data_IF_817395275234
#
_entry.id   IF_817395275234
#
_cell.length_a   1.000
_cell.length_b   1.000
_cell.length_c   1.000
_cell.angle_alpha   90.00
_cell.angle_beta   90.00
_cell.angle_gamma   90.00
#
_symmetry.space_group_name_H-M   'P 1'
#
loop_
_entity.id
_entity.type
_entity.pdbx_description
1 polymer ?
#
# COMPACT_ATOMS: atom_id res chain seq x y z
N UNK A 1 -7.24 -41.59 27.47
CA UNK A 1 -7.72 -40.15 27.55
C UNK A 1 -7.02 -39.43 26.18
N UNK A 2 -7.24 -39.13 25.13
CA UNK A 2 -6.84 -38.25 24.16
C UNK A 2 -7.53 -36.93 24.44
N UNK A 3 -6.56 -36.13 24.72
CA UNK A 3 -6.59 -34.61 24.87
C UNK A 3 -7.54 -33.89 23.31
N UNK A 4 -8.65 -33.88 23.05
CA UNK A 4 -9.72 -33.05 22.59
C UNK A 4 -9.23 -31.69 22.53
N UNK A 5 -7.78 -31.31 22.28
CA UNK A 5 -8.27 -29.35 21.65
C UNK A 5 -8.52 -29.28 20.92
N UNK A 6 -9.80 -29.10 20.84
CA UNK A 6 -10.72 -28.16 20.03
C UNK A 6 -9.79 -26.80 20.07
N UNK A 7 -9.52 -26.06 19.22
CA UNK A 7 -9.02 -25.07 19.25
C UNK A 7 -9.99 -23.99 18.69
N UNK A 8 -10.79 -23.43 19.46
CA UNK A 8 -11.96 -22.68 20.11
C UNK A 8 -12.03 -21.48 18.87
N UNK A 9 -12.54 -21.72 17.79
CA UNK A 9 -12.30 -20.22 17.55
C UNK A 9 -13.02 -18.93 17.94
N UNK A 10 -12.49 -17.94 17.83
CA UNK A 10 -13.33 -17.30 19.01
C UNK A 10 -14.52 -17.00 17.77
N UNK A 11 -15.60 -17.26 18.81
CA UNK A 11 -16.99 -17.19 17.86
C UNK A 11 -17.30 -15.68 18.17
N UNK A 12 -16.69 -14.51 18.32
CA UNK A 12 -17.41 -13.20 18.61
C UNK A 12 -15.77 -12.47 18.20
N UNK A 13 -16.41 -11.62 17.60
CA UNK A 13 -15.07 -10.05 16.87
C UNK A 13 -15.22 -9.73 18.38
N UNK A 14 -14.07 -8.75 18.33
CA UNK A 14 -13.37 -8.28 19.31
C UNK A 14 -13.98 -7.05 19.49
N UNK A 15 -14.64 -6.28 20.34
CA UNK A 15 -14.97 -4.77 19.97
C UNK A 15 -14.09 -4.17 19.33
N UNK A 16 -14.14 -3.64 17.86
CA UNK A 16 -13.27 -2.89 17.43
C UNK A 16 -13.09 -1.55 17.95
N UNK A 17 -11.49 -1.06 18.20
CA UNK A 17 -11.27 -0.05 18.54
C UNK A 17 -11.78 1.45 17.80
N UNK A 18 -12.93 1.86 17.44
CA UNK A 18 -12.87 2.64 16.32
C UNK A 18 -12.32 4.45 17.26
N UNK A 19 -12.27 4.74 16.06
CA UNK A 19 -11.66 6.17 16.39
C UNK A 19 -13.14 6.68 17.10
N UNK A 20 -12.78 7.91 18.34
CA UNK A 20 -14.14 9.27 18.36
C UNK A 20 -15.08 9.19 16.81
N UNK A 21 -16.10 8.75 16.57
CA UNK A 21 -16.72 8.58 15.53
C UNK A 21 -17.35 9.89 15.28
N UNK A 22 -17.37 11.46 16.13
CA UNK A 22 -17.97 12.47 16.47
C UNK A 22 -17.90 12.85 15.14
N UNK A 23 -18.71 14.03 14.74
CA UNK A 23 -18.10 15.07 13.44
C UNK A 23 -17.59 15.82 13.88
N UNK A 24 -16.41 16.54 13.17
CA UNK A 24 -15.97 17.68 13.78
C UNK A 24 -16.14 19.03 11.97
N UNK A 25 -17.32 19.18 12.52
CA UNK A 25 -18.18 20.16 11.40
C UNK A 25 -18.45 19.29 10.54
N UNK A 26 -18.84 19.81 9.52
CA UNK A 26 -19.11 19.21 7.93
C UNK A 26 -18.19 17.49 7.94
N UNK A 27 -17.25 17.24 8.35
CA UNK A 27 -16.02 16.47 8.37
C UNK A 27 -15.91 15.20 9.32
N UNK A 28 -16.24 14.21 9.23
CA UNK A 28 -16.65 12.71 9.79
C UNK A 28 -15.62 11.47 9.23
N UNK A 29 -14.93 10.81 10.23
CA UNK A 29 -13.85 9.58 9.94
C UNK A 29 -14.65 9.01 8.91
N UNK A 30 -14.05 8.32 7.73
CA UNK A 30 -14.52 7.61 6.72
C UNK A 30 -14.93 6.00 7.35
N UNK A 31 -14.83 5.92 8.54
CA UNK A 31 -15.44 4.67 9.48
C UNK A 31 -16.41 4.35 9.78
N UNK A 32 -17.32 5.63 9.84
CA UNK A 32 -18.62 5.72 10.54
C UNK A 32 -19.58 5.38 9.31
N UNK A 33 -19.48 4.54 7.94
CA UNK A 33 -20.51 4.08 7.28
C UNK A 33 -19.85 2.59 7.26
N UNK A 34 -18.79 1.87 8.69
CA UNK A 34 -18.72 0.61 8.87
C UNK A 34 -18.89 0.68 10.65
N UNK A 35 -19.83 1.35 11.23
CA UNK A 35 -20.69 1.46 12.15
C UNK A 35 -20.96 -0.19 12.69
N UNK A 36 -21.94 -0.66 11.69
CA UNK A 36 -22.42 -1.65 12.25
C UNK A 36 -22.20 -2.88 11.58
N UNK A 37 -21.66 -3.70 12.11
CA UNK A 37 -21.09 -4.88 12.12
C UNK A 37 -21.68 -5.94 10.82
N UNK A 38 -22.35 -5.46 10.75
CA UNK A 38 -23.01 -6.27 9.54
C UNK A 38 -23.10 -5.18 7.99
N UNK A 39 -23.00 -3.95 8.20
CA UNK A 39 -22.48 -2.90 6.67
C UNK A 39 -21.72 -3.80 5.72
N UNK A 40 -22.12 -3.29 4.77
CA UNK A 40 -21.33 -3.57 3.24
C UNK A 40 -20.00 -3.25 3.29
N UNK A 41 -19.95 -2.37 3.63
CA UNK A 41 -18.69 -1.30 3.65
C UNK A 41 -17.36 -1.83 4.88
N UNK A 42 -17.65 -2.10 5.72
CA UNK A 42 -17.09 -3.07 6.80
C UNK A 42 -16.59 -4.31 6.34
N UNK A 43 -17.74 -5.25 5.57
CA UNK A 43 -17.12 -6.71 4.34
C UNK A 43 -16.55 -6.40 3.42
N UNK A 44 -16.48 -5.00 2.23
CA UNK A 44 -15.38 -4.41 1.67
C UNK A 44 -14.40 -4.39 2.55
N UNK A 45 -14.20 -3.68 3.70
CA UNK A 45 -12.94 -2.98 4.23
C UNK A 45 -11.76 -4.56 4.65
N UNK A 46 -12.82 -5.15 5.15
CA UNK A 46 -12.34 -6.41 5.78
C UNK A 46 -11.55 -7.13 4.48
N UNK A 47 -12.63 -7.50 3.56
CA UNK A 47 -12.07 -8.60 2.24
C UNK A 47 -10.68 -7.77 1.66
N UNK A 48 -10.53 -6.68 1.51
CA UNK A 48 -9.44 -6.16 0.74
C UNK A 48 -7.89 -5.90 1.60
N UNK A 49 -9.16 -6.05 3.37
CA UNK A 49 -7.32 -6.44 4.28
C UNK A 49 -7.17 -7.45 4.43
N UNK A 50 -8.03 -8.67 4.30
CA UNK A 50 -7.65 -10.14 4.03
C UNK A 50 -6.76 -10.76 2.80
N UNK A 51 -7.09 -9.91 1.59
CA UNK A 51 -6.41 -10.26 0.31
C UNK A 51 -4.80 -9.38 0.69
N UNK A 52 -5.34 -8.32 0.83
CA UNK A 52 -3.51 -7.43 1.12
C UNK A 52 -2.90 -8.51 2.28
N UNK A 53 -3.03 -8.49 3.36
CA UNK A 53 -2.25 -9.52 4.44
C UNK A 53 -1.71 -10.65 3.90
N UNK A 54 -2.84 -11.23 2.92
CA UNK A 54 -2.07 -12.87 2.70
C UNK A 54 -1.16 -12.44 1.47
N UNK A 55 -1.46 -11.47 0.97
CA UNK A 55 -0.09 -11.17 -0.58
C UNK A 55 1.31 -11.01 -0.02
N UNK A 56 1.08 -10.22 1.24
CA UNK A 56 2.12 -9.76 2.28
C UNK A 56 3.08 -10.87 3.06
N UNK A 57 2.29 -11.60 3.47
CA UNK A 57 2.40 -12.83 4.25
C UNK A 57 3.00 -14.13 3.01
N UNK A 58 2.07 -14.15 2.27
CA UNK A 58 2.54 -15.48 1.29
C UNK A 58 2.60 -14.78 -0.23
N UNK A 59 3.29 -14.00 -0.40
CA UNK A 59 3.82 -13.38 -1.90
C UNK A 59 3.86 -14.68 -2.59
N UNK A 60 3.66 -14.28 -4.27
CA UNK A 60 3.98 -15.24 -5.06
C UNK A 60 5.35 -15.13 -5.27
N UNK A 61 6.07 -15.81 -5.99
CA UNK A 61 7.72 -15.79 -6.57
C UNK A 61 8.07 -14.49 -7.36
N UNK A 62 7.11 -14.11 -7.94
CA UNK A 62 7.48 -12.96 -8.78
C UNK A 62 7.29 -11.78 -8.16
N UNK A 63 6.64 -11.29 -6.57
CA UNK A 63 6.47 -10.33 -5.72
C UNK A 63 7.88 -10.61 -5.10
N UNK A 64 8.24 -11.89 -4.67
CA UNK A 64 9.68 -12.30 -3.29
C UNK A 64 10.87 -11.48 -4.27
N UNK A 65 10.72 -12.33 -5.60
CA UNK A 65 11.81 -11.65 -6.55
C UNK A 65 11.81 -9.89 -6.94
N UNK A 66 11.20 -9.67 -6.75
CA UNK A 66 11.00 -8.25 -6.71
C UNK A 66 11.40 -7.19 -5.00
N UNK A 67 11.03 -7.87 -4.69
CA UNK A 67 10.97 -7.56 -3.07
C UNK A 67 12.32 -7.85 -2.42
N UNK A 68 13.24 -8.62 -3.05
CA UNK A 68 14.44 -9.14 -2.86
C UNK A 68 14.98 -8.08 -3.61
N UNK A 69 14.79 -7.79 -4.79
CA UNK A 69 15.86 -6.73 -5.58
C UNK A 69 15.44 -4.86 -5.00
N UNK A 70 14.51 -4.98 -4.34
CA UNK A 70 14.26 -3.68 -3.52
C UNK A 70 14.78 -3.47 -2.13
N UNK A 71 14.87 -4.67 -1.45
CA UNK A 71 15.89 -4.92 -0.50
C UNK A 71 17.38 -4.86 -0.64
N UNK A 72 17.80 -5.23 -1.74
CA UNK A 72 18.98 -5.17 -1.97
C UNK A 72 19.34 -3.81 -2.30
N UNK A 73 18.54 -2.99 -3.31
CA UNK A 73 18.75 -1.68 -3.70
C UNK A 73 18.83 -0.26 -2.50
N UNK A 74 17.89 -1.00 -1.54
CA UNK A 74 17.79 -0.23 -0.32
C UNK A 74 18.91 -0.63 1.01
N UNK A 75 19.34 -1.73 1.32
CA UNK A 75 20.88 -2.09 1.44
C UNK A 75 21.85 -1.10 1.13
N UNK A 76 22.06 -1.25 -0.90
CA UNK A 76 23.20 -0.38 -1.43
C UNK A 76 23.20 1.14 -0.89
N UNK A 77 21.51 1.64 -0.67
CA UNK A 77 21.72 2.84 -0.43
C UNK A 77 22.38 3.15 1.26
N UNK A 78 21.82 2.37 2.09
CA UNK A 78 22.28 2.45 3.46
C UNK A 78 24.06 2.53 3.77
N UNK A 79 24.23 1.60 2.64
CA UNK A 79 26.16 1.42 2.42
C UNK A 79 26.41 2.92 1.87
N UNK A 80 25.72 3.43 0.76
CA UNK A 80 25.93 4.94 0.40
C UNK A 80 25.84 6.12 1.28
N UNK A 81 24.61 6.03 2.07
CA UNK A 81 25.01 7.25 3.18
C UNK A 81 26.11 6.61 4.53
N UNK A 82 26.24 5.70 4.79
CA UNK A 82 27.76 5.43 5.43
C UNK A 82 28.30 6.34 5.11
N UNK A 83 29.12 5.70 3.90
CA UNK A 83 30.44 6.88 3.25
C UNK A 83 30.28 8.05 2.96
N UNK A 84 28.72 9.06 3.44
CA UNK A 84 29.19 10.41 3.56
C UNK A 84 28.90 11.08 4.63
N UNK A 85 29.68 12.51 4.59
CA UNK A 85 30.42 13.17 5.89
C UNK A 85 29.18 13.26 7.02
N UNK A 86 27.76 12.98 6.46
CA UNK A 86 26.91 13.36 7.67
C UNK A 86 25.49 12.25 7.65
N UNK A 87 26.93 10.95 7.02
CA UNK A 87 26.13 9.82 6.96
C UNK A 87 25.26 9.32 8.26
N UNK A 88 25.61 9.57 9.94
CA UNK A 88 24.77 8.81 10.51
C UNK A 88 23.57 9.80 11.01
N UNK A 89 23.68 11.16 10.34
CA UNK A 89 22.53 11.95 10.60
C UNK A 89 21.29 11.65 9.12
N UNK A 90 21.99 11.25 8.64
CA UNK A 90 20.81 10.89 7.39
C UNK A 90 20.05 9.76 7.76
N UNK A 91 21.17 8.53 7.73
CA UNK A 91 20.63 7.55 8.60
C UNK A 91 19.71 7.39 9.24
N UNK A 92 19.81 8.03 11.17
CA UNK A 92 18.70 8.62 11.31
C UNK A 92 17.76 9.00 10.98
N UNK A 93 17.88 10.00 10.18
CA UNK A 93 16.59 10.71 9.88
C UNK A 93 15.84 9.71 8.49
N UNK A 94 16.56 9.01 7.54
CA UNK A 94 15.51 8.14 7.07
C UNK A 94 14.73 6.70 7.81
N UNK A 95 15.00 6.59 9.19
CA UNK A 95 14.32 5.35 10.19
C UNK A 95 13.54 6.52 10.47
N UNK A 96 13.55 7.84 10.87
CA UNK A 96 12.76 8.28 11.77
C UNK A 96 11.41 7.91 11.33
N UNK A 97 10.34 7.88 10.31
CA UNK A 97 9.09 7.02 10.63
C UNK A 97 8.75 6.04 10.23
N UNK A 98 10.05 4.88 9.93
CA UNK A 98 9.75 3.54 10.34
C UNK A 98 9.90 3.24 11.78
N UNK A 99 10.68 3.76 12.56
CA UNK A 99 11.24 3.65 13.90
C UNK A 99 10.47 4.23 15.03
N UNK A 100 10.00 5.96 14.26
CA UNK A 100 9.25 6.27 15.04
C UNK A 100 8.06 6.07 15.76
N UNK A 101 7.48 6.44 16.70
CA UNK A 101 6.05 6.64 17.28
C UNK A 101 4.75 6.35 15.81
N UNK A 102 5.06 7.13 15.17
CA UNK A 102 4.07 6.93 13.77
C UNK A 102 4.55 5.81 12.79
N UNK A 103 5.77 5.00 13.31
CA UNK A 103 6.43 3.73 12.50
C UNK A 103 5.61 2.75 12.27
N UNK A 104 5.96 1.93 11.26
CA UNK A 104 5.52 0.51 10.91
C UNK A 104 6.37 -0.79 12.24
N UNK A 105 7.70 -0.20 12.72
CA UNK A 105 8.46 -1.14 13.83
C UNK A 105 8.99 -0.09 14.97
N UNK A 106 8.05 0.53 15.62
CA UNK A 106 8.60 1.68 16.98
C UNK A 106 9.87 1.30 17.77
N UNK A 107 10.34 1.45 17.68
CA UNK A 107 11.52 1.21 18.94
C UNK A 107 11.41 2.28 19.93
N UNK A 108 11.54 1.55 20.95
CA UNK A 108 11.63 2.36 22.37
C UNK A 108 13.00 3.14 22.40
N UNK A 109 14.13 2.07 21.93
CA UNK A 109 15.14 3.37 22.36
C UNK A 109 15.30 4.59 20.90
N UNK A 110 14.84 4.38 19.79
CA UNK A 110 14.84 5.03 18.82
C UNK A 110 13.93 6.39 19.43
N UNK A 111 12.78 6.60 19.97
CA UNK A 111 11.38 7.32 20.32
C UNK A 111 12.32 8.15 21.50
N UNK A 112 13.19 7.42 22.66
CA UNK A 112 13.68 7.81 23.83
C UNK A 112 14.83 8.91 23.16
N UNK A 113 16.07 8.40 22.38
CA UNK A 113 16.89 8.98 21.60
C UNK A 113 16.50 10.28 20.96
N UNK A 114 14.93 10.35 20.82
CA UNK A 114 14.81 11.51 19.44
C UNK A 114 13.66 12.58 20.21
N UNK A 115 13.29 12.08 21.78
CA UNK A 115 12.32 12.81 22.16
C UNK A 115 12.75 14.31 22.54
N UNK A 116 13.99 14.57 22.78
CA UNK A 116 14.24 15.86 23.00
C UNK A 116 14.29 17.03 21.76
N UNK A 117 14.44 16.49 20.42
CA UNK A 117 14.54 16.98 19.42
C UNK A 117 16.29 17.12 19.19
N UNK A 118 17.16 16.46 19.93
CA UNK A 118 18.66 16.57 19.80
C UNK A 118 18.70 15.21 20.65
N UNK A 119 20.15 14.45 19.56
CA UNK A 119 20.58 12.94 20.16
C UNK A 119 21.78 13.37 20.50
N UNK A 120 21.72 12.73 21.59
CA UNK A 120 23.15 12.83 22.50
C UNK A 120 23.99 12.15 21.67
N UNK A 121 24.03 10.60 21.33
CA UNK A 121 24.71 9.99 20.64
C UNK A 121 24.58 9.20 19.44
N UNK A 122 24.76 10.29 18.19
CA UNK A 122 24.41 10.26 16.72
C UNK A 122 25.32 8.89 16.12
N UNK A 123 25.95 8.43 16.75
CA UNK A 123 27.06 7.40 16.22
C UNK A 123 26.16 6.08 16.38
N UNK A 124 26.24 6.05 17.64
CA UNK A 124 25.26 4.89 18.42
C UNK A 124 23.83 4.63 17.82
N UNK A 125 23.03 5.70 18.03
CA UNK A 125 21.64 5.73 16.92
C UNK A 125 21.89 5.52 15.61
N UNK A 126 22.80 5.92 15.09
CA UNK A 126 22.57 5.74 13.38
C UNK A 126 23.13 4.06 13.25
N UNK A 127 23.77 3.67 14.10
CA UNK A 127 24.02 1.76 14.26
C UNK A 127 23.54 1.29 14.46
N UNK A 128 22.44 1.73 15.44
CA UNK A 128 20.89 0.87 15.92
C UNK A 128 19.82 0.83 14.77
N UNK A 129 19.84 2.11 13.84
CA UNK A 129 18.97 2.13 12.81
C UNK A 129 19.25 1.82 11.83
N UNK A 130 20.31 1.74 11.33
CA UNK A 130 21.36 0.56 10.26
C UNK A 130 20.88 -0.84 10.39
N UNK A 131 21.27 -0.99 11.67
CA UNK A 131 21.59 -2.91 12.01
C UNK A 131 19.90 -3.41 11.94
N UNK A 132 18.88 -2.70 12.78
CA UNK A 132 17.61 -2.88 12.74
C UNK A 132 17.23 -2.99 11.66
N UNK A 133 17.53 -1.88 10.19
CA UNK A 133 16.90 -2.11 8.83
C UNK A 133 17.70 -3.32 8.53
N UNK A 134 18.45 -3.15 8.47
CA UNK A 134 19.44 -4.50 7.53
C UNK A 134 18.79 -5.70 8.24
N UNK A 135 18.46 -6.22 9.29
CA UNK A 135 17.77 -7.15 9.84
C UNK A 135 16.43 -7.40 9.40
N UNK A 136 15.53 -6.36 8.86
CA UNK A 136 14.62 -7.15 8.11
C UNK A 136 14.94 -6.96 6.10
N UNK A 137 15.64 -5.65 5.88
CA UNK A 137 16.48 -5.70 4.68
C UNK A 137 17.08 -7.43 4.04
N UNK A 138 17.69 -7.84 4.90
CA UNK A 138 18.21 -8.52 4.81
C UNK A 138 17.72 -10.16 4.77
N UNK A 139 16.52 -10.06 5.03
CA UNK A 139 15.56 -11.27 5.61
C UNK A 139 14.70 -11.46 4.23
N UNK A 140 14.48 -10.01 3.85
CA UNK A 140 13.85 -10.15 2.30
C UNK A 140 14.63 -10.39 1.18
N UNK A 141 16.12 -10.06 1.30
CA UNK A 141 16.51 -10.22 0.06
C UNK A 141 17.20 -11.26 -0.13
N UNK A 142 17.45 -12.26 1.08
CA UNK A 142 17.56 -13.95 0.61
C UNK A 142 16.44 -14.79 0.48
N UNK A 143 15.21 -13.87 0.24
CA UNK A 143 13.53 -14.25 -0.54
C UNK A 143 13.81 -15.69 0.16
N UNK A 144 13.83 -15.77 1.90
CA UNK A 144 13.11 -16.43 2.55
C UNK A 144 11.30 -16.76 2.64
N UNK A 145 11.00 -18.01 2.07
CA UNK A 145 9.58 -17.94 1.73
C UNK A 145 9.14 -18.10 3.05
N UNK A 146 7.53 -17.82 3.51
CA UNK A 146 6.58 -18.03 4.66
C UNK A 146 6.12 -16.84 5.23
N UNK A 147 5.19 -16.63 5.93
CA UNK A 147 4.28 -15.72 6.79
C UNK A 147 5.16 -14.91 7.77
N UNK A 148 6.23 -15.35 8.24
CA UNK A 148 6.98 -14.93 9.56
C UNK A 148 7.95 -13.33 8.75
N UNK A 149 8.01 -13.27 7.69
CA UNK A 149 8.52 -12.54 6.88
C UNK A 149 6.94 -11.18 6.47
N UNK A 150 6.26 -11.13 6.86
CA UNK A 150 5.27 -10.11 6.15
C UNK A 150 5.68 -8.78 6.82
N UNK A 151 5.80 -8.99 8.05
CA UNK A 151 6.09 -7.35 8.70
C UNK A 151 7.58 -6.99 7.88
N UNK A 152 8.65 -7.50 7.75
CA UNK A 152 10.34 -7.27 7.14
C UNK A 152 9.54 -6.50 5.82
N UNK A 153 8.87 -7.26 5.06
CA UNK A 153 8.22 -6.90 3.83
C UNK A 153 7.65 -5.43 3.50
N UNK A 154 7.11 -5.52 5.05
CA UNK A 154 5.93 -3.84 4.66
C UNK A 154 6.49 -2.62 5.40
N UNK A 155 7.48 -3.42 6.49
CA UNK A 155 9.53 -2.48 6.80
C UNK A 155 9.40 -2.01 5.15
N UNK A 156 10.02 -2.94 4.27
CA UNK A 156 10.92 -2.50 3.30
C UNK A 156 10.07 -1.46 2.42
N UNK A 157 8.65 -2.22 2.35
CA UNK A 157 7.82 -0.73 1.26
C UNK A 157 7.76 0.33 1.76
N UNK A 158 7.41 0.63 3.33
CA UNK A 158 7.52 1.75 4.02
C UNK A 158 8.67 2.61 3.71
N UNK A 159 9.86 1.75 3.68
CA UNK A 159 11.19 2.86 3.15
C UNK A 159 11.33 3.38 1.70
N UNK A 160 10.42 2.23 0.94
CA UNK A 160 10.41 3.26 -0.28
C UNK A 160 9.12 4.36 -0.57
N UNK A 161 8.20 4.19 0.19
CA UNK A 161 7.80 4.91 0.33
C UNK A 161 8.23 6.34 0.96
N UNK A 162 8.60 5.99 2.40
CA UNK A 162 9.59 7.51 2.94
C UNK A 162 10.57 7.83 2.13
N UNK A 163 10.78 7.29 1.08
CA UNK A 163 11.82 7.73 0.12
C UNK A 163 11.14 8.61 -0.87
N UNK A 164 9.87 8.17 -1.78
CA UNK A 164 9.54 8.51 -2.42
C UNK A 164 8.84 9.75 -2.06
N UNK A 165 8.49 10.16 -0.98
CA UNK A 165 7.62 10.74 -0.14
C UNK A 165 8.66 12.33 -0.10
N UNK A 166 10.16 12.17 0.47
CA UNK A 166 11.13 13.47 0.31
C UNK A 166 11.54 13.32 -0.99
N UNK A 167 11.25 12.61 -2.06
CA UNK A 167 12.03 13.03 -2.99
C UNK A 167 10.79 13.99 -3.89
N UNK A 168 9.66 13.62 -3.52
CA UNK A 168 8.17 14.36 -3.96
C UNK A 168 7.95 15.53 -3.12
N UNK A 169 8.11 16.12 -1.86
CA UNK A 169 7.24 16.39 -1.11
C UNK A 169 8.17 18.11 -0.92
N UNK A 170 7.93 19.30 -0.78
CA UNK A 170 8.50 20.66 -0.91
C UNK A 170 8.87 21.17 0.30
N UNK A 171 9.28 19.58 1.50
CA UNK A 171 9.10 20.29 2.73
C UNK A 171 8.43 19.47 4.28
N UNK A 172 7.55 18.76 3.45
CA UNK A 172 6.83 17.92 4.70
C UNK A 172 8.06 17.34 6.16
N UNK A 173 7.92 17.87 6.82
CA UNK A 173 8.81 17.10 8.16
C UNK A 173 8.20 16.63 9.33
N UNK A 174 6.53 16.85 9.17
CA UNK A 174 5.68 17.04 10.32
C UNK A 174 6.12 15.56 11.17
N UNK A 175 5.88 15.54 12.30
CA UNK A 175 5.81 14.12 13.02
C UNK A 175 7.00 13.15 13.19
N UNK A 176 8.24 13.93 12.40
CA UNK A 176 9.43 13.05 12.64
C UNK A 176 10.62 14.00 13.19
N UNK A 177 11.79 13.41 13.71
CA UNK A 177 12.73 13.98 14.29
C UNK A 177 13.82 14.59 12.49
N UNK A 178 12.88 14.23 11.41
CA UNK A 178 13.49 14.58 10.41
C UNK A 178 13.43 16.82 10.33
N UNK A 179 14.25 17.06 9.80
CA UNK A 179 14.45 18.62 9.88
C UNK A 179 14.17 18.71 8.25
N UNK A 180 14.28 20.01 8.04
CA UNK A 180 14.13 20.19 6.93
C UNK A 180 15.49 20.30 6.28
N UNK A 181 17.12 20.71 6.44
CA UNK A 181 18.10 20.38 6.64
C UNK A 181 18.42 18.57 5.77
N UNK A 182 18.10 17.99 6.80
CA UNK A 182 18.42 16.33 6.49
C UNK A 182 17.40 16.10 5.48
N UNK A 183 16.37 16.68 5.43
CA UNK A 183 15.24 16.39 4.66
C UNK A 183 16.18 16.31 2.85
N UNK A 184 16.50 17.58 3.11
CA UNK A 184 16.96 18.31 1.47
C UNK A 184 18.00 17.32 1.35
N UNK A 185 19.36 17.20 2.16
CA UNK A 185 20.20 16.17 2.38
C UNK A 185 20.11 15.07 1.80
N UNK A 186 19.09 13.97 2.78
CA UNK A 186 18.20 12.69 2.02
C UNK A 186 17.96 13.06 0.74
N UNK A 187 17.44 13.59 0.08
CA UNK A 187 17.24 14.09 -1.32
C UNK A 187 18.16 13.98 -2.03
N UNK A 188 19.35 14.71 -2.18
CA UNK A 188 20.08 14.62 -3.12
C UNK A 188 20.90 13.68 -2.58
N UNK A 189 21.58 12.55 -1.65
CA UNK A 189 22.08 11.87 -1.52
C UNK A 189 20.99 10.84 -1.93
N UNK A 190 19.69 10.65 -1.96
CA UNK A 190 19.38 9.27 -2.72
C UNK A 190 19.32 9.79 -4.53
N UNK A 191 19.19 10.81 -4.73
CA UNK A 191 19.70 11.60 -6.35
C UNK A 191 21.11 11.10 -6.95
N UNK A 192 21.87 11.03 -5.81
CA UNK A 192 22.94 10.67 -6.04
C UNK A 192 23.43 9.01 -6.28
N UNK A 193 23.16 8.33 -5.19
CA UNK A 193 22.76 7.07 -5.58
C UNK A 193 22.12 6.51 -6.88
N UNK A 194 20.94 7.43 -6.93
CA UNK A 194 20.15 6.91 -7.99
C UNK A 194 20.94 6.70 -9.59
N UNK A 195 21.55 8.13 -9.46
CA UNK A 195 22.42 8.36 -10.91
C UNK A 195 23.76 7.30 -10.92
N UNK A 196 24.17 7.18 -9.70
CA UNK A 196 25.15 5.96 -9.33
C UNK A 196 24.68 4.84 -10.07
N UNK A 197 23.38 4.28 -9.67
CA UNK A 197 23.24 2.98 -10.45
C UNK A 197 22.81 2.86 -11.75
N UNK A 198 22.86 4.47 -12.40
CA UNK A 198 22.86 4.43 -13.68
C UNK A 198 24.66 4.46 -14.18
N UNK A 199 25.37 4.56 -13.63
CA UNK A 199 26.71 5.35 -13.65
C UNK A 199 26.69 6.76 -14.45
N UNK A 200 25.72 7.65 -13.92
CA UNK A 200 25.89 9.22 -14.22
C UNK A 200 25.94 9.71 -12.94
N UNK A 201 26.62 10.87 -13.08
CA UNK A 201 27.26 11.74 -11.87
C UNK A 201 25.97 12.95 -11.37
N UNK A 202 26.76 13.59 -10.64
CA UNK A 202 25.58 14.41 -9.30
C UNK A 202 25.17 15.97 -10.37
N UNK A 203 25.59 15.67 -11.65
CA UNK A 203 25.20 16.58 -12.61
C UNK A 203 24.11 16.63 -13.07
N UNK A 204 23.56 15.52 -12.95
CA UNK A 204 22.37 15.24 -13.53
C UNK A 204 21.09 15.28 -12.40
N UNK A 205 21.44 15.60 -11.71
CA UNK A 205 19.99 15.58 -10.61
C UNK A 205 18.51 15.91 -10.87
N UNK A 206 18.74 17.24 -11.70
CA UNK A 206 17.74 17.79 -12.04
C UNK A 206 17.00 16.82 -13.02
N UNK A 207 17.33 15.51 -13.93
CA UNK A 207 16.47 14.73 -13.94
C UNK A 207 16.22 13.36 -13.39
N UNK A 208 16.30 13.24 -12.26
CA UNK A 208 15.80 12.17 -10.84
C UNK A 208 14.69 13.57 -10.31
N UNK A 209 14.85 14.64 -10.30
CA UNK A 209 13.74 15.55 -9.33
C UNK A 209 12.51 15.82 -10.78
N UNK A 210 13.00 15.87 -11.88
CA UNK A 210 12.05 15.62 -12.54
C UNK A 210 11.47 14.84 -12.72
N UNK A 211 11.98 13.52 -12.97
CA UNK A 211 11.36 12.38 -13.08
C UNK A 211 10.44 11.74 -12.06
N UNK A 212 10.93 12.31 -10.24
CA UNK A 212 10.01 12.16 -9.04
C UNK A 212 8.75 13.05 -9.14
N UNK A 213 8.76 14.29 -10.21
CA UNK A 213 7.55 14.69 -9.92
C UNK A 213 6.84 14.67 -11.09
N UNK A 214 7.02 13.98 -12.72
CA UNK A 214 6.61 13.31 -13.21
C UNK A 214 5.75 12.19 -12.66
N UNK A 215 6.27 11.33 -11.70
CA UNK A 215 5.80 10.68 -11.25
C UNK A 215 4.78 10.35 -10.20
N UNK A 216 4.67 11.69 -9.17
CA UNK A 216 3.99 11.85 -8.76
C UNK A 216 2.48 12.99 -9.54
N UNK A 217 3.08 13.46 -10.22
CA UNK A 217 1.70 14.16 -11.57
C UNK A 217 0.98 13.16 -11.89
N UNK A 218 1.77 11.91 -12.37
CA UNK A 218 0.71 11.26 -13.09
C UNK A 218 -0.09 9.97 -12.25
N UNK A 219 0.55 9.81 -10.95
CA UNK A 219 -0.36 8.92 -9.97
C UNK A 219 -1.02 9.52 -9.00
N UNK A 220 -1.60 10.81 -9.74
CA UNK A 220 -2.59 11.37 -8.76
C UNK A 220 -2.39 11.77 -7.67
N UNK A 221 -0.97 12.77 -7.45
CA UNK A 221 -0.69 13.63 -5.99
C UNK A 221 -1.91 14.29 -6.50
N UNK A 222 -2.84 14.59 -7.28
CA UNK A 222 -3.80 16.07 -7.55
C UNK A 222 -5.56 15.20 -8.29
N UNK A 223 -5.19 13.85 -8.14
CA UNK A 223 -6.12 13.28 -8.52
C UNK A 223 -6.78 12.30 -8.11
N UNK A 224 -5.77 11.75 -7.13
CA UNK A 224 -6.66 10.35 -6.59
C UNK A 224 -7.35 10.60 -4.92
N UNK A 225 -8.76 10.50 -5.39
CA UNK A 225 -9.35 10.56 -3.97
C UNK A 225 -9.82 12.12 -3.48
N UNK A 226 -10.95 12.13 -3.05
CA UNK A 226 -12.02 12.96 -2.75
C UNK A 226 -10.80 14.54 -2.22
N UNK A 227 -11.07 15.67 -3.38
CA UNK A 227 -10.58 16.61 -3.94
C UNK A 227 -9.53 16.95 -2.92
N UNK A 228 -8.26 16.66 -3.16
CA UNK A 228 -7.33 16.63 -1.14
C UNK A 228 -7.66 17.27 -0.51
N UNK A 229 -7.62 18.69 -0.69
CA UNK A 229 -7.46 19.74 0.20
C UNK A 229 -9.22 20.56 0.80
N UNK A 230 -9.96 20.62 -0.44
CA UNK A 230 -11.20 20.87 -0.32
C UNK A 230 -12.39 20.26 0.28
N UNK A 231 -11.98 19.11 0.45
CA UNK A 231 -13.37 17.82 1.35
C UNK A 231 -12.51 17.11 2.55
N UNK A 232 -11.21 17.60 3.03
CA UNK A 232 -10.37 16.80 4.05
C UNK A 232 -10.32 17.84 4.97
N UNK A 233 -10.33 17.44 6.09
CA UNK A 233 -9.94 18.13 7.05
C UNK A 233 -8.40 17.31 8.05
N UNK A 234 -7.84 18.12 8.44
CA UNK A 234 -6.49 17.25 9.11
C UNK A 234 -6.95 17.05 10.47
N UNK A 235 -6.37 16.02 11.14
CA UNK A 235 -6.60 15.66 12.18
C UNK A 235 -5.61 16.03 13.26
N UNK A 236 -5.49 16.69 14.22
CA UNK A 236 -4.90 16.81 15.29
C UNK A 236 -3.73 15.86 15.61
N UNK A 237 -2.52 16.10 16.18
CA UNK A 237 -1.49 15.22 16.56
C UNK A 237 -2.07 14.06 17.89
N UNK A 238 -2.95 14.23 18.55
CA UNK A 238 -3.13 13.82 20.28
C UNK A 238 -4.82 13.27 19.23
N UNK A 239 -5.31 13.56 18.18
CA UNK A 239 -6.36 12.64 18.53
C UNK A 239 -6.18 11.78 16.91
N UNK A 240 -4.55 11.47 16.59
CA UNK A 240 -4.64 10.45 15.69
C UNK A 240 -4.63 8.72 16.51
N UNK A 241 -5.49 7.83 16.40
CA UNK A 241 -5.76 6.39 16.85
C UNK A 241 -4.88 5.81 16.17
N UNK A 242 -4.27 4.77 16.43
CA UNK A 242 -3.85 3.82 15.46
C UNK A 242 -4.75 2.45 15.10
N UNK A 243 -4.78 2.34 13.83
CA UNK A 243 -5.49 1.44 12.87
C UNK A 243 -4.46 0.38 12.54
N UNK A 244 -5.28 -0.52 12.22
CA UNK A 244 -4.99 -1.79 11.56
C UNK A 244 -5.41 -2.18 10.72
N UNK A 245 -5.31 -1.79 9.12
CA UNK A 245 -5.86 -1.92 8.43
C UNK A 245 -6.85 -1.11 8.22
N UNK A 246 -7.30 -1.25 6.68
CA UNK A 246 -8.97 -0.16 6.38
C UNK A 246 -9.94 -0.63 7.36
N UNK A 247 -10.51 0.26 8.36
CA UNK A 247 -11.49 0.95 9.17
C UNK A 247 -11.27 -0.29 10.42
N UNK A 248 -10.38 -0.40 10.69
CA UNK A 248 -9.30 -0.93 11.60
C UNK A 248 -9.59 -2.70 11.87
N UNK A 249 -9.60 -3.68 10.58
CA UNK A 249 -10.20 -4.73 10.13
C UNK A 249 -8.87 -5.75 10.13
N UNK A 250 -7.74 -5.20 10.52
CA UNK A 250 -6.21 -5.51 10.41
C UNK A 250 -6.12 -7.05 11.72
N UNK A 251 -6.70 -6.83 12.97
CA UNK A 251 -6.87 -7.70 13.84
C UNK A 251 -7.73 -9.05 13.36
N UNK A 252 -8.81 -8.60 12.99
CA UNK A 252 -9.86 -9.77 12.38
C UNK A 252 -9.08 -10.58 11.05
N UNK A 253 -8.44 -9.55 10.18
CA UNK A 253 -8.21 -10.01 9.22
C UNK A 253 -6.63 -11.24 9.63
N UNK A 254 -6.24 -10.84 10.45
CA UNK A 254 -5.18 -11.94 10.97
C UNK A 254 -5.52 -12.93 11.83
N UNK A 255 -6.68 -12.82 12.65
CA UNK A 255 -7.44 -14.37 13.14
C UNK A 255 -7.83 -15.25 12.17
N UNK A 256 -8.47 -14.82 11.28
CA UNK A 256 -8.86 -15.51 10.10
C UNK A 256 -8.08 -16.11 9.37
N UNK A 257 -7.00 -15.10 8.65
CA UNK A 257 -5.79 -15.73 7.96
C UNK A 257 -4.96 -16.66 8.70
N UNK A 258 -5.01 -17.21 10.31
CA UNK A 258 -4.71 -17.68 11.33
C UNK A 258 -2.83 -16.99 11.90
N UNK A 259 -2.96 -15.50 11.60
CA UNK A 259 -1.34 -14.78 12.14
C UNK A 259 -1.86 -13.91 13.03
N UNK A 260 -2.29 -13.49 13.62
CA UNK A 260 -2.76 -12.69 14.70
C UNK A 260 -1.98 -13.46 15.88
N UNK A 261 -1.18 -12.20 16.56
CA UNK A 261 -0.20 -12.35 17.25
C UNK A 261 1.90 -13.56 17.14
N UNK A 262 1.01 -13.73 15.73
CA UNK A 262 2.74 -15.15 15.30
C UNK A 262 3.59 -14.21 14.84
N UNK A 263 4.96 -14.60 14.66
CA UNK A 263 5.82 -13.92 14.09
C UNK A 263 5.54 -13.39 12.65
N UNK A 264 5.93 -12.12 12.67
CA UNK A 264 5.90 -11.77 10.97
C UNK A 264 4.72 -11.14 11.12
N UNK A 265 3.38 -10.92 11.75
CA UNK A 265 2.29 -10.10 11.95
C UNK A 265 2.33 -8.49 11.46
N UNK A 266 1.59 -7.97 11.07
CA UNK A 266 1.38 -6.82 10.70
C UNK A 266 0.84 -5.75 11.83
N UNK A 267 1.93 -5.11 12.85
CA UNK A 267 1.52 -4.18 14.00
C UNK A 267 0.46 -3.05 13.60
N UNK A 268 -0.13 -2.40 14.46
CA UNK A 268 -1.32 -1.22 14.55
C UNK A 268 -0.02 -0.34 14.06
N UNK A 269 -0.48 0.79 12.99
CA UNK A 269 0.42 1.54 12.71
C UNK A 269 -0.81 3.37 12.68
N UNK A 270 0.27 4.59 13.51
CA UNK A 270 -0.61 5.68 13.80
C UNK A 270 -0.12 6.36 12.60
N UNK A 271 -1.04 6.85 11.62
CA UNK A 271 -0.63 7.90 10.51
C UNK A 271 -1.96 8.84 10.60
N UNK A 272 -1.70 9.69 10.05
CA UNK A 272 -2.42 11.20 9.68
C UNK A 272 -3.66 10.81 8.82
N UNK A 273 -4.77 10.13 9.23
CA UNK A 273 -5.95 10.02 9.11
C UNK A 273 -6.62 11.28 8.92
N UNK A 274 -7.18 12.04 7.46
CA UNK A 274 -7.93 13.08 7.50
C UNK A 274 -9.51 12.76 7.81
N UNK A 275 -10.17 13.28 7.88
CA UNK A 275 -11.46 13.23 7.93
C UNK A 275 -12.21 13.92 6.49
N UNK A 276 -12.86 13.31 6.51
CA UNK A 276 -13.57 13.29 5.11
C UNK A 276 -14.85 14.12 4.99
N UNK A 277 -15.43 15.22 4.24
CA UNK A 277 -16.76 15.46 4.49
C UNK A 277 -17.81 14.75 4.45
N UNK A 278 -18.79 14.87 4.53
CA UNK A 278 -20.07 13.86 5.47
C UNK A 278 -20.68 13.05 4.34
N UNK A 279 -21.08 14.22 3.70
CA UNK A 279 -21.44 13.56 2.16
C UNK A 279 -20.53 12.90 1.10
N UNK A 280 -19.15 13.45 1.17
CA UNK A 280 -18.36 12.19 0.38
C UNK A 280 -17.94 10.77 1.01
N UNK A 281 -18.62 10.92 2.16
CA UNK A 281 -18.88 9.46 2.74
C UNK A 281 -20.17 8.42 2.40
N UNK A 282 -20.90 9.23 2.68
CA UNK A 282 -22.21 9.01 2.64
C UNK A 282 -22.64 8.48 0.97
N UNK A 283 -22.39 9.10 -0.17
CA UNK A 283 -21.85 8.89 -1.16
C UNK A 283 -21.30 7.59 -1.95
N UNK A 284 -20.26 7.35 -0.96
CA UNK A 284 -19.09 6.15 -1.45
C UNK A 284 -19.22 4.89 -1.02
N UNK A 285 -20.00 3.96 -1.69
CA UNK A 285 -19.97 2.85 -1.37
C UNK A 285 -18.98 2.12 -1.26
N UNK A 286 -17.93 2.17 -1.37
CA UNK A 286 -16.61 1.28 -1.22
C UNK A 286 -15.84 2.42 0.37
N UNK A 287 -15.00 1.85 0.45
CA UNK A 287 -14.00 1.92 2.42
C UNK A 287 -13.47 2.81 2.20
N UNK A 288 -13.26 4.28 2.69
CA UNK A 288 -12.20 4.72 2.48
C UNK A 288 -11.58 5.44 3.79
N UNK A 289 -9.89 5.48 3.45
CA UNK A 289 -9.05 5.73 4.68
C UNK A 289 -9.15 7.07 4.61
N UNK A 290 -8.96 8.13 4.02
CA UNK A 290 -9.15 9.31 3.92
C UNK A 290 -7.55 9.93 3.41
N UNK A 291 -6.41 9.03 3.37
CA UNK A 291 -4.90 9.24 3.70
C UNK A 291 -3.94 10.44 2.38
N UNK A 292 -3.53 11.36 2.65
CA UNK A 292 -3.29 12.61 2.03
C UNK A 292 -2.45 12.24 0.37
N UNK A 293 -1.49 11.34 0.84
CA UNK A 293 -0.11 11.11 -0.15
C UNK A 293 -0.40 10.29 -1.23
N UNK A 294 0.51 10.75 -2.49
CA UNK A 294 0.14 10.46 -3.61
C UNK A 294 1.10 8.77 -3.31
N UNK A 295 0.68 8.05 -2.26
CA UNK A 295 1.69 6.85 -1.92
C UNK A 295 1.90 5.80 -2.74
N UNK A 296 0.54 5.30 -3.66
CA UNK A 296 1.24 4.39 -4.91
C UNK A 296 2.59 4.72 -5.57
N UNK A 297 2.50 5.74 -6.41
CA UNK A 297 3.51 6.74 -7.09
C UNK A 297 4.89 6.96 -6.09
N UNK A 298 4.51 7.29 -5.16
CA UNK A 298 5.86 7.21 -4.19
C UNK A 298 6.74 5.77 -4.27
N UNK A 299 5.81 5.02 -3.82
CA UNK A 299 6.66 3.58 -3.44
C UNK A 299 6.87 3.23 -4.92
N UNK A 300 5.73 3.04 -5.92
CA UNK A 300 6.46 2.40 -6.85
C UNK A 300 7.81 3.21 -8.17
N UNK A 301 7.39 4.94 -7.90
CA UNK A 301 8.61 5.59 -8.31
C UNK A 301 10.16 4.74 -7.40
N UNK A 302 10.30 4.99 -6.35
CA UNK A 302 11.30 4.76 -5.76
C UNK A 302 11.63 2.82 -6.37
N UNK A 303 10.75 2.07 -5.95
CA UNK A 303 10.95 0.72 -6.59
C UNK A 303 11.64 0.75 -8.38
N UNK A 304 10.85 1.37 -9.03
CA UNK A 304 11.57 1.53 -10.49
C UNK A 304 13.14 2.35 -10.43
N UNK A 305 13.46 2.60 -9.85
CA UNK A 305 15.44 3.27 -9.62
C UNK A 305 15.83 2.29 -9.05
N UNK A 306 15.52 1.10 -7.82
CA UNK A 306 16.48 0.40 -7.14
C UNK A 306 15.96 -0.65 -7.99
N UNK A 307 15.11 -0.86 -8.37
CA UNK A 307 15.05 -2.32 -9.43
C UNK A 307 16.08 -1.86 -10.75
N UNK A 308 16.92 -1.27 -11.22
CA UNK A 308 17.43 -0.39 -12.17
C UNK A 308 16.41 -0.58 -13.82
N UNK A 309 15.25 -0.36 -13.31
CA UNK A 309 14.58 0.58 -14.74
C UNK A 309 14.84 1.39 -15.30
N UNK A 310 15.68 2.31 -14.61
CA UNK A 310 16.16 3.50 -14.78
C UNK A 310 14.57 4.73 -14.60
N UNK A 311 15.52 5.89 -14.52
CA UNK A 311 15.17 7.26 -14.48
C UNK A 311 14.26 7.69 -15.28
N UNK A 312 14.43 7.80 -16.24
CA UNK A 312 13.15 7.99 -17.68
C UNK A 312 12.40 7.01 -17.90
N UNK A 313 12.26 6.29 -16.70
CA UNK A 313 11.57 5.09 -16.93
C UNK A 313 10.32 4.62 -15.85
N UNK A 314 10.69 5.22 -14.90
CA UNK A 314 10.21 5.58 -13.33
C UNK A 314 8.99 5.85 -13.35
N UNK A 315 8.07 4.89 -12.91
CA UNK A 315 6.67 5.43 -12.87
C UNK A 315 5.87 6.26 -14.39
N UNK A 316 6.60 5.73 -15.46
CA UNK A 316 5.62 6.82 -16.82
C UNK A 316 4.62 5.93 -17.23
N UNK A 317 4.00 5.63 -16.56
CA UNK A 317 2.91 4.16 -16.93
C UNK A 317 3.50 4.06 -18.53
N UNK A 318 2.70 2.73 -19.11
CA UNK A 318 2.83 1.54 -20.17
C UNK A 318 2.88 0.39 -20.17
N UNK A 319 2.84 -0.73 -20.58
CA UNK A 319 3.17 -2.20 -20.89
C UNK A 319 3.88 -2.63 -21.36
N UNK A 320 5.04 -1.43 -21.63
CA UNK A 320 6.54 -1.99 -21.30
C UNK A 320 7.49 -2.46 -20.82
N UNK A 321 8.48 -2.47 -20.76
CA UNK A 321 9.39 -3.87 -19.94
C UNK A 321 9.94 -3.15 -18.52
N UNK A 322 8.75 -1.85 -18.55
CA UNK A 322 9.02 -1.02 -16.96
C UNK A 322 8.03 -1.42 -16.27
N UNK A 323 6.84 -1.75 -16.39
CA UNK A 323 5.90 -2.09 -15.70
C UNK A 323 6.10 -4.03 -14.80
N UNK A 324 5.58 -3.87 -13.59
CA UNK A 324 5.88 -5.09 -12.88
C UNK A 324 4.29 -5.00 -12.36
N UNK A 325 3.66 -6.26 -12.35
CA UNK A 325 2.40 -6.51 -11.37
C UNK A 325 2.57 -6.94 -10.29
N UNK A 326 3.52 -7.35 -10.15
CA UNK A 326 4.50 -7.53 -8.91
C UNK A 326 4.39 -6.82 -7.52
N UNK A 327 5.51 -5.72 -8.25
CA UNK A 327 5.76 -4.34 -8.02
C UNK A 327 4.92 -3.16 -7.31
N UNK A 328 3.27 -3.39 -8.20
CA UNK A 328 2.05 -2.90 -7.59
C UNK A 328 1.26 -3.18 -6.83
N UNK A 329 1.44 -5.31 -7.29
CA UNK A 329 0.58 -5.54 -5.89
C UNK A 329 1.11 -5.31 -4.77
N UNK A 330 2.03 -5.22 -4.39
CA UNK A 330 3.32 -5.11 -3.20
C UNK A 330 3.14 -3.72 -2.48
N UNK A 331 2.91 -2.79 -3.21
CA UNK A 331 2.27 -1.91 -2.56
C UNK A 331 1.30 -1.65 -2.97
N UNK A 332 0.27 -1.98 -3.69
CA UNK A 332 -0.86 -1.85 -3.03
C UNK A 332 -1.34 -2.74 -1.83
N UNK A 333 -0.73 -4.21 -1.29
CA UNK A 333 -0.62 -5.05 -0.19
C UNK A 333 -0.02 -4.07 0.84
N UNK A 334 0.51 -3.25 0.55
CA UNK A 334 0.96 -2.63 2.00
C UNK A 334 0.06 -1.49 2.42
N UNK A 335 0.14 -0.75 1.46
CA UNK A 335 -1.08 0.52 1.80
C UNK A 335 -2.53 0.33 2.52
N UNK A 336 -3.23 -1.16 1.45
CA UNK A 336 -4.02 -1.34 2.57
C UNK A 336 -4.25 -2.53 3.61
N UNK A 337 -3.02 -3.22 3.46
CA UNK A 337 -3.03 -3.90 4.87
C UNK A 337 -2.50 -3.71 5.99
N UNK A 338 -1.58 -2.63 5.82
CA UNK A 338 -1.23 -1.96 7.04
C UNK A 338 -2.34 -0.55 6.87
N UNK A 339 -3.45 -0.59 5.85
CA UNK A 339 -4.36 -0.08 6.59
C UNK A 339 -4.22 1.67 5.88
N UNK A 340 -3.63 2.13 5.65
CA UNK A 340 -3.08 3.49 4.95
C UNK A 340 -3.67 3.80 3.70
N UNK A 341 -4.24 3.32 3.13
CA UNK A 341 -4.86 3.82 1.96
C UNK A 341 -6.10 2.51 1.43
N UNK A 342 -7.28 3.02 1.17
CA UNK A 342 -8.58 1.73 0.47
C UNK A 342 -8.00 1.60 -0.56
N UNK A 343 -8.62 0.17 -0.97
CA UNK A 343 -8.63 -0.27 -2.55
C UNK A 343 -9.40 0.92 -3.85
N UNK A 344 -9.65 1.59 -3.56
CA UNK A 344 -10.44 2.59 -4.13
C UNK A 344 -9.37 3.98 -4.17
N UNK A 345 -8.50 3.92 -2.97
CA UNK A 345 -7.71 5.00 -2.72
C UNK A 345 -6.22 4.42 -3.52
N UNK A 346 -6.15 3.61 -3.58
CA UNK A 346 -4.87 2.79 -4.50
C UNK A 346 -5.04 2.41 -5.92
N UNK A 347 -6.32 1.65 -6.31
CA UNK A 347 -6.56 1.32 -7.79
C UNK A 347 -6.48 2.41 -9.43
N UNK A 348 -6.58 3.93 -8.75
CA UNK A 348 -6.27 4.76 -9.97
C UNK A 348 -4.85 4.78 -10.36
N UNK A 349 -3.85 5.13 -9.29
CA UNK A 349 -2.58 4.86 -9.68
C UNK A 349 -1.70 4.15 -9.87
N UNK A 350 -2.31 2.05 -9.23
CA UNK A 350 -1.86 1.17 -9.92
C UNK A 350 -2.29 1.33 -11.15
N UNK A 351 -3.51 1.20 -12.08
CA UNK A 351 -4.01 1.37 -13.39
C UNK A 351 -2.94 2.23 -14.15
N UNK A 352 -2.27 3.63 -13.79
CA UNK A 352 -1.88 4.17 -14.49
C UNK A 352 -0.67 4.11 -14.43
N UNK A 353 0.26 2.93 -13.27
CA UNK A 353 1.39 2.33 -13.51
C UNK A 353 1.48 1.16 -14.24
N UNK A 354 0.64 0.69 -14.27
CA UNK A 354 0.21 -0.85 -15.50
C UNK A 354 -0.31 0.31 -17.21
N UNK A 355 -0.31 1.61 -17.03
CA UNK A 355 -0.66 1.94 -18.77
C UNK A 355 -1.98 1.94 -19.03
N UNK A 356 -2.97 1.88 -17.93
CA UNK A 356 -4.41 2.10 -18.02
C UNK A 356 -4.68 3.02 -17.46
N UNK A 357 -5.21 4.29 -18.00
CA UNK A 357 -5.96 5.54 -17.55
C UNK A 357 -7.38 5.16 -17.20
N UNK A 358 -7.77 5.04 -15.82
CA UNK A 358 -9.59 4.37 -15.56
C UNK A 358 -10.30 5.45 -16.73
N UNK A 359 -9.87 6.49 -17.16
CA UNK A 359 -10.95 7.17 -17.70
C UNK A 359 -11.14 7.11 -19.11
N UNK A 360 -9.97 6.38 -19.74
CA UNK A 360 -10.05 6.17 -21.05
C UNK A 360 -10.30 4.70 -21.59
N UNK A 361 -10.27 4.13 -20.11
CA UNK A 361 -10.87 2.57 -20.24
C UNK A 361 -12.24 2.67 -19.73
N UNK A 362 -12.71 2.85 -18.84
CA UNK A 362 -14.56 3.37 -18.21
C UNK A 362 -15.19 4.05 -19.10
N UNK A 363 -15.52 4.92 -20.50
CA UNK A 363 -15.30 5.47 -21.05
C UNK A 363 -17.00 5.67 -20.55
N UNK A 364 -17.97 4.45 -21.10
CA UNK A 364 -19.56 4.63 -20.34
C UNK A 364 -19.80 5.29 -18.77
N UNK A 365 -18.56 4.64 -17.87
CA UNK A 365 -18.70 4.72 -16.26
C UNK A 365 -18.33 6.21 -16.28
N UNK A 366 -17.63 7.27 -17.44
CA UNK A 366 -17.27 8.39 -17.55
C UNK A 366 -18.30 9.14 -18.21
N UNK A 367 -19.46 8.99 -19.08
CA UNK A 367 -20.30 9.20 -19.90
C UNK A 367 -21.89 9.05 -18.61
N UNK A 368 -21.82 7.93 -18.12
CA UNK A 368 -22.59 8.11 -17.35
C UNK A 368 -22.49 9.02 -15.81
N UNK A 369 -21.53 9.00 -15.34
CA UNK A 369 -21.51 10.06 -14.20
C UNK A 369 -21.50 11.46 -14.90
N UNK A 370 -20.82 11.88 -15.86
CA UNK A 370 -21.22 13.15 -16.51
C UNK A 370 -22.71 13.29 -16.28
N UNK A 371 -23.73 12.11 -17.17
CA UNK A 371 -25.26 12.64 -17.52
C UNK A 371 -25.63 12.64 -15.87
N UNK A 372 -25.42 11.86 -14.94
CA UNK A 372 -26.09 11.76 -13.44
C UNK A 372 -25.81 12.93 -12.67
N UNK A 373 -24.42 13.67 -12.39
CA UNK A 373 -23.36 14.23 -11.63
C UNK A 373 -23.58 15.66 -12.42
N UNK A 374 -23.51 15.97 -13.55
CA UNK A 374 -23.19 17.20 -14.33
C UNK A 374 -21.56 17.39 -14.19
N UNK A 375 -20.44 16.56 -13.09
CA UNK A 375 -19.25 16.62 -13.21
C UNK A 375 -18.47 15.48 -14.22
N UNK A 376 -17.74 17.02 -15.34
CA UNK A 376 -17.15 16.77 -16.36
C UNK A 376 -15.52 15.25 -16.33
N UNK A 377 -15.17 15.65 -14.52
CA UNK A 377 -13.70 15.14 -14.66
C UNK A 377 -14.51 14.04 -13.41
N UNK A 378 -15.41 12.69 -13.53
CA UNK A 378 -15.45 11.84 -12.00
C UNK A 378 -13.77 11.53 -11.81
N UNK A 379 -13.86 11.13 -10.36
CA UNK A 379 -12.95 10.73 -9.48
C UNK A 379 -13.17 9.29 -9.46
N UNK A 380 -11.59 8.44 -8.95
CA UNK A 380 -12.34 7.13 -8.28
C UNK A 380 -13.36 6.20 -7.81
N UNK A 381 -13.49 7.23 -7.33
CA UNK A 381 -15.31 7.42 -5.98
C UNK A 381 -16.32 7.24 -6.79
N UNK A 382 -16.31 8.36 -7.65
CA UNK A 382 -17.63 8.02 -8.66
C UNK A 382 -17.40 7.05 -10.00
N UNK A 383 -15.81 6.66 -10.27
CA UNK A 383 -16.39 5.54 -11.32
C UNK A 383 -16.32 4.32 -10.49
N UNK A 384 -15.78 3.84 -9.31
CA UNK A 384 -15.65 2.54 -9.07
C UNK A 384 -16.65 2.53 -7.86
N UNK A 385 -18.06 1.49 -8.00
CA UNK A 385 -19.24 1.56 -6.94
C UNK A 385 -19.11 0.01 -7.08
N UNK A 386 -20.02 -0.07 -5.72
CA UNK A 386 -20.67 -1.10 -5.28
C UNK A 386 -19.81 -2.56 -5.30
N UNK A 387 -18.50 -2.21 -4.55
CA UNK A 387 -17.45 -2.83 -4.53
C UNK A 387 -15.98 -3.23 -5.44
N UNK A 388 -16.52 -2.85 -6.63
CA UNK A 388 -15.31 -2.71 -8.15
C UNK A 388 -13.97 -2.71 -7.99
N UNK A 389 -13.64 -1.74 -6.82
CA UNK A 389 -12.22 -1.29 -6.55
C UNK A 389 -11.97 -2.27 -5.77
N UNK A 390 -12.59 -2.59 -4.59
CA UNK A 390 -12.18 -3.70 -3.39
C UNK A 390 -12.09 -5.16 -4.20
N UNK A 391 -13.39 -5.61 -4.95
CA UNK A 391 -12.17 -6.58 -6.26
C UNK A 391 -11.45 -6.50 -7.25
N UNK A 392 -10.96 -5.80 -7.77
CA UNK A 392 -10.45 -5.27 -8.73
C UNK A 392 -9.02 -5.46 -8.16
N UNK A 393 -8.93 -4.67 -6.76
CA UNK A 393 -7.54 -4.58 -6.14
C UNK A 393 -7.35 -6.55 -5.84
N UNK A 394 -8.51 -6.52 -5.10
CA UNK A 394 -8.64 -8.08 -4.80
C UNK A 394 -7.70 -9.18 -5.59
N UNK A 395 -8.52 -9.32 -6.55
CA UNK A 395 -7.91 -9.99 -7.81
C UNK A 395 -6.35 -9.52 -8.06
N UNK A 396 -6.32 -8.52 -8.00
CA UNK A 396 -4.72 -8.35 -8.86
C UNK A 396 -3.49 -8.45 -7.42
N UNK A 397 -4.09 -8.91 -5.94
CA UNK A 397 -3.34 -9.51 -4.94
C UNK A 397 -3.47 -10.84 -5.16
N UNK A 398 -4.47 -11.51 -5.56
CA UNK A 398 -4.61 -12.72 -5.49
C UNK A 398 -3.90 -13.06 -6.29
N UNK A 399 -3.40 -12.92 -7.43
CA UNK A 399 -2.25 -13.22 -9.06
C UNK A 399 -1.43 -12.93 -8.66
N UNK A 400 -0.94 -11.96 -7.05
CA UNK A 400 0.53 -12.03 -7.04
C UNK A 400 0.54 -12.73 -5.30
N UNK A 401 -0.04 -13.37 -4.94
CA UNK A 401 -0.28 -14.33 -3.92
C UNK A 401 -0.02 -15.93 -4.07
N UNK A 402 0.81 -16.01 -2.91
CA UNK A 402 1.00 -17.96 -3.65
C UNK A 402 -0.35 -18.71 -3.44
N UNK A 403 -0.55 -20.05 -4.13
CA UNK A 403 -1.49 -21.02 -3.64
C UNK A 403 -1.45 -21.35 -2.00
N UNK A 404 -0.71 -21.54 -1.43
CA UNK A 404 -1.30 -21.64 0.51
C UNK A 404 -1.42 -20.12 0.70
N UNK A 405 -0.99 -19.18 0.56
CA UNK A 405 -1.84 -17.81 0.69
C UNK A 405 -3.16 -17.61 -0.21
N UNK A 406 -3.16 -18.04 -0.84
CA UNK A 406 -4.78 -18.07 -1.58
C UNK A 406 -5.74 -19.22 -0.66
N UNK A 407 -5.68 -20.49 -0.40
CA UNK A 407 -6.07 -21.07 0.53
C UNK A 407 -6.15 -20.59 1.26
N UNK A 408 -5.32 -20.27 2.33
CA UNK A 408 -5.53 -19.48 3.45
C UNK A 408 -6.51 -18.64 3.34
N UNK A 409 -6.76 -17.55 2.74
CA UNK A 409 -7.65 -16.22 2.09
C UNK A 409 -9.11 -16.83 2.02
N UNK A 410 -9.34 -18.27 1.10
CA UNK A 410 -10.45 -18.98 0.73
C UNK A 410 -10.92 -19.96 1.83
N UNK A 411 -10.25 -19.91 2.82
CA UNK A 411 -10.69 -20.50 4.17
C UNK A 411 -11.31 -19.55 5.07
N UNK A 412 -10.64 -18.19 4.81
CA UNK A 412 -11.10 -17.38 5.84
C UNK A 412 -11.98 -16.94 5.33
N UNK A 413 -12.41 -16.70 3.83
CA UNK A 413 -14.00 -15.95 3.38
C UNK A 413 -15.12 -17.46 3.57
N UNK A 414 -14.64 -18.25 3.46
CA UNK A 414 -15.64 -19.67 4.00
C UNK A 414 -16.04 -19.39 5.52
N UNK A 415 -14.98 -19.13 6.74
CA UNK A 415 -15.20 -18.66 7.69
C UNK A 415 -15.80 -17.45 8.24
N UNK A 416 -16.35 -16.61 7.11
CA UNK A 416 -17.38 -15.34 6.83
C UNK A 416 -18.58 -15.42 6.64
N UNK A 417 -18.69 -16.45 5.75
CA UNK A 417 -19.74 -17.23 5.06
C UNK A 417 -20.43 -17.55 5.68
N UNK A 418 -20.31 -19.05 6.52
CA UNK A 418 -20.49 -19.00 7.77
C UNK A 418 -21.01 -18.68 8.87
N UNK A 419 -20.28 -17.69 9.09
CA UNK A 419 -20.82 -16.62 10.38
C UNK A 419 -22.21 -15.83 9.95
N UNK A 420 -22.26 -15.65 9.01
CA UNK A 420 -23.09 -14.86 8.44
C UNK A 420 -24.55 -15.29 8.30
N UNK A 421 -24.59 -16.96 7.78
CA UNK A 421 -25.77 -17.98 7.79
C UNK A 421 -25.94 -17.99 9.00
N UNK A 422 -25.55 -17.99 10.31
CA UNK A 422 -25.92 -18.40 11.35
C UNK A 422 -26.90 -17.25 11.88
N UNK A 423 -26.69 -15.80 11.49
CA UNK A 423 -27.29 -14.69 11.44
C UNK A 423 -28.62 -14.71 10.99
N UNK A 424 -28.46 -15.29 9.62
CA UNK A 424 -30.00 -14.79 9.13
C UNK A 424 -30.76 -15.31 8.29
N UNK A 425 -31.45 -16.53 9.17
CA UNK A 425 -32.29 -17.28 9.23
C UNK A 425 -33.37 -16.56 9.20
N UNK A 426 -34.02 -15.50 8.46
CA UNK A 426 -35.23 -15.04 8.46
C UNK A 426 -34.74 -14.28 6.74
N UNK A 427 -35.28 -14.61 5.66
CA UNK A 427 -35.91 -13.75 4.66
C UNK A 427 -34.52 -13.72 3.80
N UNK A 428 -34.54 -14.04 2.63
CA UNK A 428 -33.48 -13.70 1.08
C UNK A 428 -34.40 -15.05 -0.22
N UNK A 429 -35.25 -13.72 -0.81
CA UNK A 429 -35.02 -14.23 -2.34
C UNK A 429 -35.24 -13.06 -3.43
N UNK A 430 -33.93 -12.63 -3.50
CA UNK A 430 -33.94 -11.44 -4.21
C UNK A 430 -32.20 -10.98 -4.93
N UNK A 431 -31.88 -11.15 -4.11
CA UNK A 431 -30.15 -11.07 -4.48
C UNK A 431 -29.15 -11.45 -5.57
N UNK A 432 -29.74 -12.94 -5.89
CA UNK A 432 -28.45 -13.70 -6.60
C UNK A 432 -28.68 -13.49 -8.60
N UNK A 433 -29.45 -11.96 -9.02
CA UNK A 433 -29.44 -11.86 -10.19
C UNK A 433 -28.46 -11.22 -10.43
N UNK A 434 -28.00 -10.08 -9.61
CA UNK A 434 -27.27 -9.00 -10.18
C UNK A 434 -25.62 -9.13 -10.16
N UNK A 435 -25.15 -10.31 -8.84
CA UNK A 435 -23.98 -10.70 -8.97
C UNK A 435 -23.46 -11.62 -10.61
N UNK A 436 -24.07 -12.35 -11.17
CA UNK A 436 -23.93 -12.83 -12.09
C UNK A 436 -24.05 -12.11 -13.43
N UNK A 437 -24.73 -11.33 -13.11
CA UNK A 437 -24.55 -10.16 -14.39
C UNK A 437 -22.82 -9.13 -14.41
N UNK A 438 -22.38 -8.93 -13.11
CA UNK A 438 -21.26 -8.53 -13.05
C UNK A 438 -19.71 -9.63 -13.52
N UNK A 439 -19.76 -10.97 -12.68
CA UNK A 439 -19.17 -12.02 -13.13
C UNK A 439 -18.83 -11.96 -14.67
N UNK A 440 -20.02 -11.74 -15.97
CA UNK A 440 -19.81 -11.84 -17.11
C UNK A 440 -18.91 -10.84 -17.40
N UNK A 441 -18.98 -9.73 -17.33
CA UNK A 441 -17.94 -8.55 -17.64
C UNK A 441 -16.86 -8.46 -16.89
N UNK A 442 -16.49 -8.68 -15.70
CA UNK A 442 -14.99 -9.09 -15.16
C UNK A 442 -14.37 -9.71 -15.76
N UNK A 443 -15.77 -11.55 -16.17
CA UNK A 443 -14.75 -12.24 -16.72
C UNK A 443 -13.96 -12.10 -18.39
N UNK A 444 -14.43 -10.62 -18.88
CA UNK A 444 -13.84 -10.23 -20.36
C UNK A 444 -12.53 -8.94 -19.48
N UNK A 445 -12.47 -8.62 -17.98
CA UNK A 445 -11.56 -7.90 -18.34
C UNK A 445 -9.91 -8.99 -17.68
N UNK A 446 -10.73 -9.92 -16.92
CA UNK A 446 -9.47 -11.10 -16.66
C UNK A 446 -8.34 -11.60 -17.37
N UNK A 447 -9.82 -11.69 -19.07
CA UNK A 447 -8.82 -12.21 -20.37
C UNK A 447 -8.45 -11.24 -20.77
N UNK A 448 -8.39 -9.93 -20.86
CA UNK A 448 -7.84 -8.90 -21.40
C UNK A 448 -6.31 -8.71 -20.11
N UNK A 449 -6.23 -8.93 -19.24
CA UNK A 449 -5.00 -9.10 -18.15
C UNK A 449 -4.15 -10.04 -18.89
N UNK A 450 -4.74 -11.64 -18.53
CA UNK A 450 -4.20 -12.95 -19.02
C UNK A 450 -3.92 -12.75 -20.35
N UNK A 451 -4.54 -12.01 -21.15
CA UNK A 451 -3.98 -12.00 -22.94
C UNK A 451 -3.06 -11.09 -23.01
N UNK A 452 -2.38 -10.12 -21.93
CA UNK A 452 -1.03 -9.34 -22.03
C UNK A 452 0.14 -9.68 -21.35
N UNK A 453 -0.47 -11.20 -20.60
CA UNK A 453 0.72 -11.90 -19.98
C UNK A 453 1.11 -12.72 -21.16
N UNK A 454 0.04 -13.68 -21.34
CA UNK A 454 0.23 -14.42 -22.75
C UNK A 454 1.18 -14.01 -23.93
N UNK A 455 0.78 -12.97 -24.28
CA UNK A 455 1.67 -11.89 -25.59
C UNK A 455 2.82 -11.30 -25.13
N UNK A 456 3.10 -10.99 -24.16
CA UNK A 456 5.03 -10.77 -23.03
C UNK A 456 5.42 -12.15 -23.51
N UNK A 457 5.09 -12.94 -22.71
CA UNK A 457 5.90 -14.71 -23.08
C UNK A 457 5.67 -15.30 -24.31
N UNK A 458 5.20 -14.83 -25.32
CA UNK A 458 5.21 -15.55 -26.91
C UNK A 458 6.45 -14.33 -27.55
N UNK A 459 6.07 -12.95 -26.84
CA UNK A 459 7.30 -11.96 -27.79
C UNK A 459 8.60 -12.63 -27.20
N UNK A 460 8.80 -13.14 -25.78
CA UNK A 460 10.32 -13.78 -25.31
C UNK A 460 10.66 -14.90 -26.27
N UNK A 461 9.86 -15.56 -26.20
CA UNK A 461 10.01 -17.16 -26.90
C UNK A 461 10.85 -16.63 -28.37
N UNK A 462 9.92 -16.14 -29.21
CA UNK A 462 10.01 -15.63 -30.19
C UNK A 462 11.65 -15.10 -30.28
N UNK A 463 11.93 -13.77 -29.68
CA UNK A 463 13.28 -13.71 -29.62
C UNK A 463 14.32 -14.28 -29.29
N UNK A 464 14.40 -15.77 -28.38
CA UNK A 464 15.46 -16.44 -28.32
C UNK A 464 15.60 -17.34 -29.37
N UNK A 465 14.45 -17.48 -30.57
CA UNK A 465 14.73 -18.83 -31.00
C UNK A 465 15.37 -18.18 -32.53
N UNK A 466 15.18 -16.83 -32.66
CA UNK A 466 16.10 -15.95 -33.48
C UNK A 466 18.09 -15.91 -33.90
N UNK A 467 18.00 -16.16 -32.71
CA UNK A 467 19.73 -16.11 -32.53
C UNK A 467 20.44 -17.13 -32.63
N UNK A 468 20.08 -18.33 -33.28
CA UNK A 468 20.75 -19.88 -33.95
C UNK A 468 20.38 -19.90 -35.25
N UNK A 469 20.90 -18.89 -36.10
CA UNK A 469 20.63 -19.50 -37.56
C UNK A 469 22.09 -18.47 -38.34
#
# INVERSE_FOLDING_TARGET
MKDDKSEILPTRRSPRRSPPREPSGEHVDPSISSVEDDSETLTLALNQTISARACLYWPSEPLINELSIAAGGLIGYLDFLENQKDGNELIIGLCARVLGPEGLDPQELFIEATKKGSVDNPEELAKFCRETLERHLSSVQKSVEGPELGHSRAVTIALLGDIGAFMTATGATTGTVRDEKVSRRLKESFSDYALKLEGKTSEFRDLVDESAQRGRKLGGGGVIGPTKSKERKRVEEEELIPRTGIHDCGKDADELLGRFEKEGHLVPTKWATARLHEKRVELTEEPLAGHMSASPSEILWTWDILAGRGIDKAYVGGTGPGYSAARAAGACAFLVGCGYHSALEVVHGTLIYGGQDPKEVLVEAVEQRLKETGVEIPDAGALFYSGAATSLVGEFLDDMTSEVGREAKSNAEETLEEDTLEEDSVEEEQSYSLLNSLKSNLGKFAVGVLFVVAATATVVIATQNNKTL
#
